data_IF_515615828655
#
_entry.id   IF_515615828655
#
_cell.length_a   1.000
_cell.length_b   1.000
_cell.length_c   1.000
_cell.angle_alpha   90.00
_cell.angle_beta   90.00
_cell.angle_gamma   90.00
#
_symmetry.space_group_name_H-M   'P 1'
#
loop_
_entity.id
_entity.type
_entity.pdbx_description
1 polymer ?
#
# COMPACT_ATOMS: atom_id res chain seq x y z
N UNK A 1 9.15 -17.16 19.85
CA UNK A 1 9.26 -17.65 18.77
C UNK A 1 7.61 -17.44 19.13
N UNK A 2 6.92 -16.67 18.64
CA UNK A 2 5.42 -16.19 18.36
C UNK A 2 5.51 -17.65 16.96
N UNK A 3 3.92 -18.25 17.28
CA UNK A 3 3.78 -19.05 16.36
C UNK A 3 2.50 -18.23 15.21
N UNK A 4 2.53 -18.06 13.88
CA UNK A 4 1.74 -17.24 12.98
C UNK A 4 0.31 -17.46 13.09
N UNK A 5 -0.12 -18.79 13.97
CA UNK A 5 -1.66 -18.71 14.51
C UNK A 5 -2.00 -18.24 15.81
N UNK A 6 -0.97 -17.82 16.42
CA UNK A 6 -0.63 -17.20 17.85
C UNK A 6 -1.32 -15.61 17.47
N UNK A 7 -0.25 -15.07 16.62
CA UNK A 7 -0.22 -13.89 16.20
C UNK A 7 -1.53 -13.44 15.45
N UNK A 8 -1.97 -14.20 14.74
CA UNK A 8 -3.49 -14.09 13.93
C UNK A 8 -4.42 -14.11 15.22
N UNK A 9 -4.34 -15.29 16.26
CA UNK A 9 -5.78 -15.01 17.10
C UNK A 9 -5.22 -13.96 18.24
N UNK A 10 -4.32 -12.97 18.23
CA UNK A 10 -4.36 -11.57 19.56
C UNK A 10 -4.42 -10.88 18.13
N UNK A 11 -4.67 -10.45 16.92
CA UNK A 11 -4.96 -9.39 15.74
C UNK A 11 -3.16 -9.02 15.64
N UNK A 12 -1.96 -9.58 16.38
CA UNK A 12 -0.87 -9.28 16.04
C UNK A 12 -0.24 -8.78 14.65
N UNK A 13 -0.97 -9.50 13.55
CA UNK A 13 -0.54 -9.91 12.14
C UNK A 13 -0.50 -8.19 11.67
N UNK A 14 -0.35 -7.27 11.99
CA UNK A 14 0.28 -6.05 11.95
C UNK A 14 0.95 -5.83 9.73
N UNK A 15 0.99 -6.70 9.33
CA UNK A 15 2.36 -6.78 8.19
C UNK A 15 2.49 -5.42 7.49
N UNK A 16 1.37 -5.09 7.33
CA UNK A 16 1.91 -3.47 6.68
C UNK A 16 2.18 -2.23 7.17
N UNK A 17 1.96 -2.58 9.01
CA UNK A 17 2.89 -1.78 9.41
C UNK A 17 4.32 -2.12 9.68
N UNK A 18 4.66 -2.76 9.47
CA UNK A 18 6.21 -3.12 9.52
C UNK A 18 6.94 -2.79 7.56
N UNK A 19 5.98 -2.79 6.80
CA UNK A 19 6.47 -2.25 5.65
C UNK A 19 6.65 -0.95 5.43
N UNK A 20 8.05 -0.56 5.08
CA UNK A 20 9.08 0.65 5.11
C UNK A 20 10.05 0.29 4.28
N UNK A 21 9.82 0.89 2.89
CA UNK A 21 10.37 0.63 1.16
C UNK A 21 11.59 1.98 2.10
N UNK A 22 12.90 0.94 2.48
CA UNK A 22 14.03 1.46 2.64
C UNK A 22 15.11 1.88 1.21
N UNK A 23 13.93 1.81 0.32
CA UNK A 23 14.81 2.09 -1.22
C UNK A 23 14.60 3.36 -1.63
N UNK A 24 15.67 4.09 -1.54
CA UNK A 24 16.26 5.71 -1.89
C UNK A 24 15.82 6.18 -2.71
N UNK A 25 14.44 5.17 -3.73
CA UNK A 25 13.95 5.99 -4.86
C UNK A 25 12.58 5.96 -4.17
N UNK A 26 11.99 5.63 -3.54
CA UNK A 26 10.74 5.69 -2.86
C UNK A 26 10.79 6.78 -2.31
N UNK A 27 11.98 6.99 -1.76
CA UNK A 27 12.01 8.24 -0.64
C UNK A 27 12.17 9.46 -1.82
N UNK A 28 12.86 9.17 -2.53
CA UNK A 28 13.06 10.26 -3.81
C UNK A 28 11.78 10.77 -4.21
N UNK A 29 10.79 9.66 -4.37
CA UNK A 29 9.39 9.90 -5.25
C UNK A 29 8.64 10.60 -4.65
N UNK A 30 8.64 9.78 -3.11
CA UNK A 30 7.35 11.08 -2.38
C UNK A 30 8.00 12.02 -1.87
N UNK A 31 9.47 12.48 -1.98
CA UNK A 31 10.44 14.27 -1.57
C UNK A 31 9.64 15.07 -2.94
N UNK A 32 9.56 14.34 -3.99
CA UNK A 32 9.12 15.08 -5.37
C UNK A 32 7.70 15.41 -5.25
N UNK A 33 6.73 14.49 -4.84
CA UNK A 33 5.27 14.55 -4.74
C UNK A 33 5.41 15.93 -3.37
N UNK A 34 6.01 15.78 -2.38
CA UNK A 34 5.85 16.78 -1.42
C UNK A 34 6.06 18.17 -1.69
N UNK A 35 7.32 18.27 -2.42
CA UNK A 35 7.40 19.90 -3.20
C UNK A 35 6.80 19.90 -3.92
N UNK A 36 6.13 19.20 -5.31
CA UNK A 36 5.24 19.72 -6.05
C UNK A 36 4.14 20.10 -5.29
N UNK A 37 3.61 19.50 -4.50
CA UNK A 37 2.61 19.91 -3.21
C UNK A 37 2.10 21.52 -3.02
N UNK A 38 3.87 21.20 -2.39
CA UNK A 38 4.09 22.82 -1.61
C UNK A 38 3.78 23.52 -2.28
N UNK A 39 4.44 23.62 -4.18
CA UNK A 39 4.91 24.78 -5.15
C UNK A 39 3.06 24.82 -5.51
N UNK A 40 2.25 23.81 -5.75
CA UNK A 40 0.98 24.17 -6.34
C UNK A 40 0.29 24.66 -5.43
N UNK A 41 0.56 24.70 -3.96
CA UNK A 41 -0.82 25.57 -2.78
C UNK A 41 0.24 26.73 -3.04
N UNK A 42 1.23 27.33 -3.50
CA UNK A 42 1.97 28.97 -3.59
C UNK A 42 0.82 29.41 -5.01
N UNK A 43 1.15 28.47 -6.14
CA UNK A 43 0.64 28.80 -7.31
C UNK A 43 -0.95 29.03 -7.72
N UNK A 44 -1.78 27.52 -7.16
CA UNK A 44 -3.44 27.71 -7.11
C UNK A 44 -4.26 28.60 -6.31
N UNK A 45 -5.07 28.92 -7.07
CA UNK A 45 -6.10 29.47 -5.90
C UNK A 45 -6.96 28.07 -5.01
N UNK A 46 -7.27 28.52 -3.86
CA UNK A 46 -7.89 27.95 -2.70
C UNK A 46 -8.34 26.91 -2.97
N UNK A 47 -9.83 27.43 -3.88
CA UNK A 47 -10.50 26.36 -4.84
C UNK A 47 -10.37 25.05 -5.77
N UNK A 48 -9.03 25.39 -6.47
CA UNK A 48 -8.51 25.24 -6.98
C UNK A 48 -7.40 23.72 -6.40
N UNK A 49 -6.74 24.47 -5.25
CA UNK A 49 -5.85 23.24 -4.46
C UNK A 49 -6.61 22.12 -3.76
N UNK A 50 -8.17 22.42 -3.66
CA UNK A 50 -9.21 21.96 -2.53
C UNK A 50 -9.41 20.95 -3.88
N UNK A 51 -9.37 21.10 -4.97
CA UNK A 51 -9.95 20.02 -6.06
C UNK A 51 -9.09 19.38 -6.16
N UNK A 52 -7.90 19.77 -6.46
CA UNK A 52 -6.48 18.78 -6.23
C UNK A 52 -6.33 17.87 -4.84
N UNK A 53 -6.45 18.05 -3.63
CA UNK A 53 -6.66 17.35 -2.94
C UNK A 53 -7.78 16.27 -2.93
N UNK A 54 -8.37 16.67 -3.25
CA UNK A 54 -9.61 15.79 -3.35
C UNK A 54 -9.56 14.87 -4.54
N UNK A 55 -9.14 14.97 -5.54
CA UNK A 55 -8.37 14.08 -6.42
C UNK A 55 -7.61 13.29 -6.59
N UNK A 56 -6.41 13.59 -5.28
CA UNK A 56 -5.28 12.96 -4.78
C UNK A 56 -5.55 12.00 -3.80
N UNK A 57 -6.78 12.73 -2.88
CA UNK A 57 -7.37 11.72 -2.10
C UNK A 57 -8.09 10.64 -2.73
N UNK A 58 -8.43 10.62 -3.74
CA UNK A 58 -9.67 9.63 -4.83
C UNK A 58 -8.68 8.99 -5.11
N UNK A 59 -7.67 9.35 -5.41
CA UNK A 59 -6.07 8.49 -6.35
C UNK A 59 -5.94 7.04 -5.31
N UNK A 60 -5.86 7.63 -3.73
CA UNK A 60 -5.43 6.88 -2.84
C UNK A 60 -6.14 5.90 -2.42
N UNK A 61 -7.39 6.53 -2.37
CA UNK A 61 -8.94 5.63 -2.01
C UNK A 61 -8.49 4.12 -2.90
N UNK A 62 -8.95 4.64 -4.56
CA UNK A 62 -8.73 4.11 -5.77
C UNK A 62 -7.51 2.77 -5.45
N UNK A 63 -6.25 3.39 -5.02
CA UNK A 63 -5.33 2.70 -4.86
C UNK A 63 -4.79 1.38 -4.13
N UNK A 64 -5.65 1.92 -3.04
CA UNK A 64 -5.45 1.17 -1.74
C UNK A 64 -6.86 -0.25 -2.21
N UNK A 65 -7.86 0.06 -2.58
CA UNK A 65 -9.00 -1.19 -3.46
C UNK A 65 -8.14 -1.90 -3.69
N UNK A 66 -7.50 -1.39 -4.49
CA UNK A 66 -6.47 -2.11 -5.81
C UNK A 66 -5.46 -3.15 -4.94
N UNK A 67 -4.84 -2.29 -4.31
CA UNK A 67 -3.48 -3.21 -3.78
C UNK A 67 -4.34 -4.17 -2.94
N UNK A 68 -5.52 -3.84 -1.95
CA UNK A 68 -6.17 -4.78 -1.59
C UNK A 68 -6.79 -6.08 -2.05
N UNK A 69 -6.90 -6.01 -3.22
CA UNK A 69 -7.33 -6.77 -4.20
C UNK A 69 -6.25 -7.42 -4.48
N UNK A 70 -5.38 -6.70 -5.00
CA UNK A 70 -3.75 -7.65 -5.70
C UNK A 70 -3.16 -8.62 -4.10
N UNK A 71 -3.23 -8.33 -3.25
CA UNK A 71 -2.99 -8.65 -1.97
C UNK A 71 -3.52 -10.20 -1.71
N UNK A 72 -5.24 -10.13 -1.79
CA UNK A 72 -5.63 -11.11 -1.39
C UNK A 72 -5.44 -12.55 -3.10
N UNK A 73 -5.47 -11.51 -3.66
CA UNK A 73 -5.25 -12.64 -5.37
C UNK A 73 -3.66 -12.86 -5.19
N UNK A 74 -3.09 -12.67 -4.64
CA UNK A 74 -1.54 -12.86 -4.33
C UNK A 74 -1.38 -14.13 -3.48
N UNK A 75 -1.95 -14.17 -2.70
CA UNK A 75 -2.51 -14.97 -1.18
C UNK A 75 -3.14 -16.62 -1.82
N UNK A 76 -4.43 -15.97 -2.36
CA UNK A 76 -5.09 -17.37 -3.37
C UNK A 76 -4.14 -18.06 -4.32
N UNK A 77 -3.11 -16.92 -4.88
CA UNK A 77 -2.60 -17.84 -6.40
C UNK A 77 -1.47 -18.84 -5.66
N UNK A 78 -0.52 -18.18 -4.18
CA UNK A 78 0.49 -18.75 -3.35
C UNK A 78 0.07 -19.88 -3.00
N UNK A 79 -1.30 -19.78 -2.10
CA UNK A 79 -2.13 -21.46 -1.58
C UNK A 79 -2.09 -22.51 -2.56
N UNK A 80 -2.78 -21.88 -3.85
CA UNK A 80 -2.27 -22.91 -4.82
C UNK A 80 -1.47 -23.58 -5.52
N UNK A 81 -0.46 -22.76 -5.74
CA UNK A 81 0.97 -22.91 -6.02
C UNK A 81 1.50 -24.01 -5.01
N UNK A 82 1.62 -23.96 -3.94
CA UNK A 82 1.66 -24.71 -2.72
C UNK A 82 1.56 -26.21 -2.62
N UNK A 83 -0.56 -26.04 -3.13
CA UNK A 83 -0.73 -27.12 -2.85
C UNK A 83 -0.47 -27.85 -4.29
N UNK A 84 -0.05 -27.38 -5.07
CA UNK A 84 0.01 -28.05 -6.37
C UNK A 84 1.65 -28.69 -6.21
N UNK A 85 2.32 -28.12 -5.88
CA UNK A 85 3.60 -28.65 -5.64
C UNK A 85 3.70 -29.53 -4.71
N UNK A 86 2.87 -29.23 -3.28
CA UNK A 86 2.84 -30.56 -2.28
C UNK A 86 2.27 -31.92 -2.81
N UNK A 87 1.24 -31.24 -4.02
CA UNK A 87 0.24 -32.76 -4.44
C UNK A 87 0.70 -33.62 -5.18
N UNK A 88 1.83 -33.24 -5.78
CA UNK A 88 2.93 -34.36 -6.67
C UNK A 88 3.62 -35.03 -5.89
N UNK A 89 3.45 -36.52 -5.86
CA UNK A 89 4.17 -37.44 -5.04
C UNK A 89 5.72 -37.23 -5.53
#
# INVERSE_FOLDING_TARGET
>A
MSNLIEDLFHGNLRLDESIHPEHSEYQEINRQISDLMQDYKTQLTESEYDALEQLIDLIGQSTSMYVEAAFEQGFRTGGRLMIEVLSKP
#
